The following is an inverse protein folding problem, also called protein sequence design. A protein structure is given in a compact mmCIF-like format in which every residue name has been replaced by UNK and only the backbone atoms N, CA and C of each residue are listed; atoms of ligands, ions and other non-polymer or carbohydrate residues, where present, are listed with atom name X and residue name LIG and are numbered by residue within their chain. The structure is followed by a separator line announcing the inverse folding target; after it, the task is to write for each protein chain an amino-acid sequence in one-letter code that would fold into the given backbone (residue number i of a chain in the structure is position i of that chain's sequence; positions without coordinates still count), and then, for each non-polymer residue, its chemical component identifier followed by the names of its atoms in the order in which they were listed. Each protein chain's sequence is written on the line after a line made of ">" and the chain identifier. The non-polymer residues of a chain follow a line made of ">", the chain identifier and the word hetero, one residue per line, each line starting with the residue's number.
data_IF_181603594216
#
_entry.id   IF_181603594216
#
_cell.length_a   1.000
_cell.length_b   1.000
_cell.length_c   1.000
_cell.angle_alpha   90.00
_cell.angle_beta   90.00
_cell.angle_gamma   90.00
#
_symmetry.space_group_name_H-M   'P 1'
#
loop_
_entity.id
_entity.type
_entity.pdbx_description
1 polymer ?
#
# COMPACT_ATOMS: atom_id res chain seq x y z
N UNK A 1 43.48 -55.08 -20.07
CA UNK A 1 42.58 -55.43 -18.78
C UNK A 1 41.66 -53.81 -18.18
N UNK A 2 40.87 -53.01 -18.76
CA UNK A 2 39.55 -53.16 -19.23
C UNK A 2 39.10 -53.00 -17.65
N UNK A 3 38.30 -52.28 -17.17
CA UNK A 3 37.28 -51.75 -16.90
C UNK A 3 36.39 -50.30 -17.08
N UNK A 4 35.22 -50.66 -17.70
CA UNK A 4 34.72 -49.49 -18.19
C UNK A 4 33.46 -49.22 -17.03
N UNK A 5 33.24 -47.32 -16.76
CA UNK A 5 32.55 -47.38 -16.22
C UNK A 5 31.72 -46.55 -16.75
N UNK A 6 30.49 -46.55 -16.92
CA UNK A 6 29.33 -46.13 -17.94
C UNK A 6 28.75 -45.09 -16.52
N UNK A 7 28.53 -43.99 -17.17
CA UNK A 7 27.84 -42.80 -16.50
C UNK A 7 26.15 -42.55 -16.79
N UNK A 8 25.19 -42.82 -16.67
CA UNK A 8 23.97 -42.39 -16.31
C UNK A 8 23.82 -41.36 -15.93
N UNK A 9 23.78 -40.07 -16.58
CA UNK A 9 23.52 -38.82 -15.64
C UNK A 9 22.20 -38.89 -16.37
N UNK A 10 21.36 -39.64 -15.44
CA UNK A 10 19.86 -38.59 -15.10
C UNK A 10 19.56 -37.60 -14.80
N UNK A 11 19.17 -36.23 -15.63
CA UNK A 11 18.60 -35.11 -15.09
C UNK A 11 17.35 -35.30 -14.46
N UNK A 12 16.98 -35.17 -13.52
CA UNK A 12 15.16 -35.33 -13.33
C UNK A 12 14.66 -34.06 -13.78
N UNK A 13 13.53 -34.29 -14.53
CA UNK A 13 12.77 -33.87 -15.43
C UNK A 13 11.81 -32.98 -14.34
N UNK A 14 11.62 -31.75 -14.44
CA UNK A 14 11.31 -30.96 -13.63
C UNK A 14 9.09 -30.93 -14.05
N UNK A 15 8.55 -30.97 -13.01
CA UNK A 15 6.88 -30.93 -14.24
C UNK A 15 6.60 -29.55 -14.45
N UNK A 16 6.44 -29.47 -15.59
CA UNK A 16 6.01 -28.10 -16.35
C UNK A 16 4.35 -27.87 -16.35
N UNK A 17 4.04 -27.00 -15.68
CA UNK A 17 2.65 -26.69 -16.15
C UNK A 17 1.91 -26.71 -14.98
N UNK A 18 1.64 -26.70 -14.18
CA UNK A 18 0.67 -26.46 -12.62
C UNK A 18 0.40 -25.84 -11.69
N UNK A 19 1.92 -25.51 -11.45
CA UNK A 19 2.00 -24.26 -10.15
C UNK A 19 1.23 -23.13 -10.07
N UNK A 20 1.72 -22.86 -11.02
CA UNK A 20 1.30 -21.07 -11.57
C UNK A 20 -0.12 -20.52 -10.85
N UNK A 21 -1.31 -21.54 -10.97
CA UNK A 21 -2.50 -21.23 -11.05
C UNK A 21 -2.89 -21.84 -9.99
N UNK A 22 -2.11 -22.42 -8.86
CA UNK A 22 -2.51 -22.88 -7.46
C UNK A 22 -1.71 -21.68 -6.28
N UNK A 23 -0.83 -20.96 -6.70
CA UNK A 23 -0.29 -19.93 -6.10
C UNK A 23 -0.98 -18.67 -6.00
N UNK A 24 -1.12 -18.28 -7.49
CA UNK A 24 -2.13 -16.89 -7.77
C UNK A 24 -3.75 -17.03 -6.67
N UNK A 25 -4.15 -18.46 -6.84
CA UNK A 25 -5.56 -18.93 -6.57
C UNK A 25 -5.24 -18.19 -4.86
N UNK A 26 -4.24 -19.25 -4.08
CA UNK A 26 -3.86 -18.87 -3.08
C UNK A 26 -4.20 -17.80 -2.27
N UNK A 27 -3.07 -16.84 -2.85
CA UNK A 27 -2.83 -15.38 -2.48
C UNK A 27 -3.87 -14.55 -2.80
N UNK A 28 -4.47 -15.00 -3.78
CA UNK A 28 -5.53 -13.96 -3.92
C UNK A 28 -7.48 -14.58 -2.58
N UNK A 29 -6.69 -16.04 -2.11
CA UNK A 29 -8.04 -16.39 -1.40
C UNK A 29 -7.82 -15.96 0.30
N UNK A 30 -6.31 -15.55 0.66
CA UNK A 30 -5.85 -15.06 1.75
C UNK A 30 -6.28 -13.76 1.92
N UNK A 31 -5.87 -12.80 0.47
CA UNK A 31 -6.44 -11.51 0.53
C UNK A 31 -7.79 -11.34 0.90
N UNK A 32 -8.88 -11.59 0.43
CA UNK A 32 -10.20 -12.12 0.57
C UNK A 32 -10.38 -12.22 2.18
N UNK A 33 -9.58 -13.13 2.69
CA UNK A 33 -9.71 -13.66 3.90
C UNK A 33 -10.09 -12.46 5.06
N UNK A 34 -8.09 -11.79 4.70
CA UNK A 34 -7.67 -10.68 5.63
C UNK A 34 -8.78 -9.39 5.49
N UNK A 35 -9.11 -9.19 4.05
CA UNK A 35 -10.11 -8.39 4.22
C UNK A 35 -11.80 -8.57 4.83
N UNK A 36 -12.33 -9.49 4.68
CA UNK A 36 -13.25 -10.27 5.66
C UNK A 36 -13.29 -10.23 6.89
N UNK A 37 -12.07 -10.41 7.46
CA UNK A 37 -11.39 -10.53 9.20
C UNK A 37 -11.70 -8.65 9.11
N UNK A 38 -10.93 -7.84 8.25
CA UNK A 38 -10.77 -6.19 8.63
C UNK A 38 -12.43 -5.87 9.05
N UNK A 39 -13.46 -6.15 7.83
CA UNK A 39 -15.07 -5.64 7.82
C UNK A 39 -15.87 -6.33 9.25
N UNK A 40 -15.43 -7.93 9.60
CA UNK A 40 -15.81 -8.11 10.84
C UNK A 40 -15.52 -7.41 12.02
N UNK A 41 -13.83 -7.09 11.98
CA UNK A 41 -13.70 -6.73 13.12
C UNK A 41 -14.28 -4.73 13.14
N UNK A 42 -14.60 -4.14 11.89
CA UNK A 42 -14.95 -2.91 12.16
C UNK A 42 -16.34 -2.29 11.92
N UNK A 43 -16.67 -3.39 11.05
CA UNK A 43 -18.12 -3.02 10.52
C UNK A 43 -19.51 -4.38 11.72
N UNK A 44 -18.36 -5.15 12.24
CA UNK A 44 -19.52 -6.72 12.81
C UNK A 44 -20.08 -7.07 12.18
N UNK A 45 -19.84 -6.85 11.08
CA UNK A 45 -20.63 -7.95 10.16
C UNK A 45 -19.91 -7.96 8.96
N UNK A 46 -20.23 -9.47 7.90
CA UNK A 46 -20.16 -9.02 6.33
C UNK A 46 -21.30 -9.27 5.45
N UNK A 47 -21.52 -8.95 4.49
CA UNK A 47 -22.20 -9.11 3.33
C UNK A 47 -22.40 -10.05 1.99
N UNK A 48 -23.07 -10.91 1.56
CA UNK A 48 -22.70 -11.65 0.93
C UNK A 48 -23.14 -10.99 -0.24
N UNK A 49 -24.12 -9.95 -0.63
CA UNK A 49 -23.66 -8.42 -2.02
C UNK A 49 -22.58 -7.86 -1.93
N UNK A 50 -21.80 -8.00 -0.85
CA UNK A 50 -20.69 -6.47 -0.91
C UNK A 50 -19.17 -7.74 -1.32
N UNK A 51 -19.48 -8.70 -0.67
CA UNK A 51 -18.96 -10.15 -1.19
C UNK A 51 -18.72 -10.31 -2.59
N UNK A 52 -20.17 -11.09 -3.01
CA UNK A 52 -20.12 -10.72 -4.48
C UNK A 52 -19.41 -9.82 -5.51
N UNK A 53 -19.96 -8.68 -4.83
CA UNK A 53 -19.21 -7.85 -5.61
C UNK A 53 -18.30 -7.22 -6.02
N UNK A 54 -17.31 -7.51 -4.58
CA UNK A 54 -16.27 -6.92 -4.66
C UNK A 54 -14.99 -7.86 -5.08
N UNK A 55 -15.58 -9.28 -5.27
CA UNK A 55 -14.65 -10.83 -5.69
C UNK A 55 -15.09 -11.01 -6.51
N UNK A 56 -16.48 -10.90 -7.48
CA UNK A 56 -16.80 -11.75 -8.15
C UNK A 56 -17.10 -12.94 -7.89
N UNK A 57 -17.49 -13.77 -6.74
CA UNK A 57 -17.80 -14.80 -6.60
C UNK A 57 -19.15 -15.28 -5.74
N UNK A 58 -19.41 -16.52 -6.08
CA UNK A 58 -20.84 -17.16 -5.37
C UNK A 58 -21.10 -17.15 -4.36
N UNK A 59 -21.55 -17.44 -3.71
CA UNK A 59 -22.32 -18.11 -2.40
C UNK A 59 -21.80 -19.39 -1.74
N UNK A 60 -21.25 -20.31 -2.66
CA UNK A 60 -20.19 -21.15 -1.97
C UNK A 60 -18.77 -20.83 -1.54
N UNK A 61 -18.53 -19.96 -2.64
CA UNK A 61 -17.00 -19.43 -2.07
C UNK A 61 -17.15 -18.49 -0.43
N UNK A 62 -18.21 -17.95 -0.87
CA UNK A 62 -18.47 -16.81 0.32
C UNK A 62 -18.56 -17.64 1.59
N UNK A 63 -19.53 -18.85 1.72
CA UNK A 63 -19.94 -19.89 2.71
C UNK A 63 -18.67 -20.64 3.15
N UNK A 64 -17.36 -20.55 2.14
CA UNK A 64 -16.49 -21.81 2.15
C UNK A 64 -15.36 -20.83 3.12
N UNK A 65 -15.17 -19.66 2.69
CA UNK A 65 -14.47 -18.33 3.19
C UNK A 65 -14.95 -18.00 4.50
N UNK A 66 -16.22 -18.04 4.96
CA UNK A 66 -17.00 -17.82 5.80
C UNK A 66 -16.46 -19.12 7.14
N UNK A 67 -16.41 -20.57 6.49
CA UNK A 67 -16.42 -21.58 7.15
C UNK A 67 -14.77 -21.65 7.73
N UNK A 68 -14.16 -21.20 6.99
CA UNK A 68 -12.67 -21.42 7.31
C UNK A 68 -12.20 -20.17 7.97
N UNK A 69 -12.57 -18.38 8.19
CA UNK A 69 -12.38 -17.98 9.16
C UNK A 69 -13.06 -18.33 10.69
N UNK A 70 -14.38 -19.07 10.56
CA UNK A 70 -14.34 -19.82 11.50
C UNK A 70 -14.08 -20.69 12.47
N UNK A 71 -13.13 -21.15 11.76
CA UNK A 71 -12.26 -22.48 12.14
C UNK A 71 -11.06 -21.53 12.76
N UNK A 72 -10.40 -20.26 12.12
CA UNK A 72 -9.60 -19.32 12.49
C UNK A 72 -10.28 -18.59 13.73
N UNK A 73 -11.25 -18.47 14.13
CA UNK A 73 -12.02 -17.47 14.87
C UNK A 73 -11.96 -18.37 16.57
N UNK A 74 -12.24 -19.63 15.89
CA UNK A 74 -11.94 -20.97 17.40
C UNK A 74 -10.23 -20.27 17.86
N UNK A 75 -9.59 -20.45 17.44
CA UNK A 75 -8.35 -20.33 17.85
C UNK A 75 -7.60 -19.03 17.91
N UNK A 76 -8.19 -17.86 17.44
CA UNK A 76 -8.32 -16.62 17.61
C UNK A 76 -9.17 -15.80 18.67
N UNK A 77 -10.19 -16.69 19.52
CA UNK A 77 -11.17 -16.40 20.23
C UNK A 77 -12.19 -15.35 19.95
N UNK A 78 -12.65 -15.50 18.35
CA UNK A 78 -14.21 -14.66 18.33
C UNK A 78 -14.63 -16.15 17.12
N UNK A 79 -15.96 -15.73 17.22
CA UNK A 79 -17.02 -16.58 16.57
C UNK A 79 -17.97 -15.32 15.72
N UNK A 80 -18.43 -16.49 14.06
CA UNK A 80 -19.09 -15.73 13.55
C UNK A 80 -20.02 -16.46 13.48
N UNK A 81 -21.30 -15.39 14.06
CA UNK A 81 -22.75 -16.14 13.51
C UNK A 81 -22.95 -17.36 12.30
N UNK A 82 -24.00 -17.75 12.82
CA UNK A 82 -24.76 -18.43 10.91
C UNK A 82 -25.11 -17.70 10.42
N UNK A 83 -25.24 -17.41 9.29
CA UNK A 83 -25.46 -16.68 8.08
C UNK A 83 -27.09 -16.65 8.21
N UNK A 84 -27.36 -15.03 8.47
CA UNK A 84 -28.68 -14.65 8.40
C UNK A 84 -29.30 -14.54 6.64
N UNK A 85 -30.58 -14.85 6.64
CA UNK A 85 -31.31 -14.73 5.24
C UNK A 85 -30.23 -14.76 4.29
N UNK A 86 -29.27 -15.89 3.89
CA UNK A 86 -28.09 -15.77 3.38
C UNK A 86 -27.15 -14.78 2.79
N UNK A 87 -27.25 -13.99 3.87
CA UNK A 87 -26.95 -12.30 3.13
C UNK A 87 -25.94 -12.05 4.30
N UNK A 88 -25.90 -12.41 5.56
CA UNK A 88 -25.30 -11.19 6.53
C UNK A 88 -24.56 -12.30 7.59
N UNK A 89 -23.61 -12.71 7.88
CA UNK A 89 -22.72 -13.35 8.88
C UNK A 89 -22.05 -12.23 9.74
N UNK A 90 -22.68 -12.21 11.31
CA UNK A 90 -22.38 -11.46 11.79
C UNK A 90 -21.21 -11.75 12.97
N UNK A 91 -20.44 -10.92 13.85
CA UNK A 91 -19.16 -11.48 14.75
C UNK A 91 -20.04 -11.33 16.28
N UNK A 92 -19.89 -12.57 16.54
CA UNK A 92 -20.27 -12.34 18.05
C UNK A 92 -19.49 -12.48 19.10
N UNK A 93 -18.93 -11.78 19.88
CA UNK A 93 -18.46 -11.79 21.65
C UNK A 93 -18.09 -12.72 21.95
N UNK A 94 -17.28 -13.92 22.06
CA UNK A 94 -16.43 -14.55 23.26
C UNK A 94 -16.41 -14.21 24.07
N UNK A 95 -16.63 -15.06 24.97
CA UNK A 95 -16.52 -14.82 26.08
C UNK A 95 -15.15 -14.52 26.89
N UNK A 96 -15.31 -13.07 27.40
CA UNK A 96 -14.07 -12.41 28.11
C UNK A 96 -13.23 -13.42 29.22
N UNK A 97 -13.93 -15.14 29.94
CA UNK A 97 -13.79 -15.95 30.50
C UNK A 97 -12.40 -16.36 29.76
N UNK A 98 -13.15 -16.71 28.35
CA UNK A 98 -12.28 -17.52 27.85
C UNK A 98 -10.63 -16.78 27.34
N UNK A 99 -10.47 -15.47 27.30
CA UNK A 99 -9.42 -14.52 26.64
C UNK A 99 -8.49 -15.04 27.63
N UNK A 100 -9.17 -14.97 29.12
CA UNK A 100 -7.67 -15.09 30.08
C UNK A 100 -6.91 -16.02 30.27
N UNK A 101 -7.26 -17.14 29.47
CA UNK A 101 -6.73 -19.00 29.51
C UNK A 101 -5.83 -19.18 28.63
N UNK A 102 -6.08 -18.60 27.63
CA UNK A 102 -4.85 -18.42 26.23
C UNK A 102 -3.86 -17.18 26.68
N UNK A 103 -2.89 -17.94 27.47
CA UNK A 103 -1.60 -17.45 27.47
C UNK A 103 -0.44 -17.62 26.08
N UNK A 104 -0.90 -15.88 25.69
CA UNK A 104 -0.01 -15.40 24.44
C UNK A 104 -0.71 -15.00 23.64
N UNK A 105 -0.01 -13.86 23.09
CA UNK A 105 -0.70 -12.63 21.51
C UNK A 105 -1.32 -13.82 20.92
N UNK A 106 -2.81 -13.14 20.45
CA UNK A 106 -3.11 -14.40 19.61
C UNK A 106 -2.49 -13.95 18.16
N UNK A 107 -2.47 -14.54 17.50
CA UNK A 107 -1.72 -14.25 15.39
C UNK A 107 -2.53 -13.07 15.07
N UNK A 108 -3.78 -12.80 15.38
CA UNK A 108 -4.02 -11.72 15.15
C UNK A 108 -3.62 -10.27 15.77
N UNK A 109 -3.73 -10.34 16.88
CA UNK A 109 -3.11 -9.45 18.01
C UNK A 109 -1.82 -8.83 17.01
N UNK A 110 -0.84 -9.90 16.67
CA UNK A 110 0.64 -9.95 16.66
C UNK A 110 0.44 -9.21 15.51
N UNK A 111 -0.48 -9.56 14.26
CA UNK A 111 -0.45 -9.18 12.81
C UNK A 111 -1.12 -7.77 13.12
N UNK A 112 -1.68 -7.44 13.81
CA UNK A 112 -2.43 -5.97 13.64
C UNK A 112 -1.19 -5.17 14.44
N UNK A 113 -0.70 -5.93 15.48
CA UNK A 113 0.55 -4.39 16.09
C UNK A 113 1.51 -4.74 15.14
N UNK A 114 2.05 -5.62 13.89
CA UNK A 114 3.06 -5.41 13.19
C UNK A 114 2.51 -4.61 11.90
N UNK A 115 1.27 -4.25 11.85
CA UNK A 115 1.22 -4.17 10.44
C UNK A 115 0.59 -2.08 11.08
N UNK A 116 0.12 -2.39 12.65
CA UNK A 116 0.38 -0.81 13.32
C UNK A 116 1.53 -0.51 13.43
N UNK A 117 2.71 -1.34 13.86
CA UNK A 117 3.64 -0.48 13.53
C UNK A 117 4.72 -0.25 12.54
N UNK A 118 4.73 -0.93 11.29
CA UNK A 118 5.15 -0.48 10.05
C UNK A 118 4.19 0.84 9.60
N UNK A 119 2.96 0.89 9.57
CA UNK A 119 2.32 1.99 9.10
C UNK A 119 2.51 3.23 10.00
N UNK A 120 2.99 3.16 11.19
CA UNK A 120 3.22 4.21 12.53
C UNK A 120 1.86 4.38 13.27
N UNK A 121 2.28 5.41 14.29
CA UNK A 121 0.86 5.68 15.26
C UNK A 121 -0.41 6.30 14.41
N UNK A 122 -0.42 6.96 13.33
CA UNK A 122 -1.85 7.24 12.84
C UNK A 122 -2.54 5.83 12.61
N UNK A 123 -1.99 4.92 12.08
CA UNK A 123 -2.59 3.59 11.87
C UNK A 123 -2.92 2.68 13.19
N UNK A 124 -1.52 3.09 13.90
CA UNK A 124 -2.39 1.87 15.50
C UNK A 124 -3.18 2.87 15.67
N UNK A 125 -3.22 3.66 15.97
CA UNK A 125 -4.86 4.42 16.89
C UNK A 125 -5.67 4.03 16.25
N UNK A 126 -5.81 4.01 15.07
CA UNK A 126 -7.24 3.79 13.80
C UNK A 126 -7.75 1.96 13.91
N UNK A 127 -6.56 1.42 14.52
CA UNK A 127 -6.82 0.04 14.32
C UNK A 127 -6.96 -0.68 16.18
N UNK A 128 -7.30 0.63 17.15
CA UNK A 128 -7.16 0.57 18.03
C UNK A 128 -6.09 -0.18 19.00
N UNK A 129 -5.10 -0.28 18.20
CA UNK A 129 -3.68 -0.78 18.89
C UNK A 129 -2.69 0.26 19.60
N UNK A 130 -2.30 -0.07 20.63
CA UNK A 130 -0.78 0.58 20.92
C UNK A 130 0.29 0.69 20.60
N UNK A 131 0.71 1.82 20.13
CA UNK A 131 2.26 1.75 18.90
C UNK A 131 3.49 1.32 19.61
N UNK A 132 3.60 0.86 21.16
CA UNK A 132 4.29 0.34 22.22
C UNK A 132 3.84 -0.79 22.20
N UNK A 133 3.13 -1.58 22.49
CA UNK A 133 3.14 -2.65 22.33
C UNK A 133 4.48 -3.53 21.87
N UNK A 134 5.03 -4.20 23.13
CA UNK A 134 6.23 -4.82 22.82
C UNK A 134 5.54 -6.33 22.08
N UNK A 135 6.34 -6.51 21.26
CA UNK A 135 5.54 -7.95 20.26
C UNK A 135 6.32 -9.12 21.43
N UNK A 136 6.07 -9.96 21.20
CA UNK A 136 6.47 -11.13 21.87
C UNK A 136 7.94 -11.53 20.96
N UNK A 137 8.90 -12.04 21.72
CA UNK A 137 10.18 -12.23 21.66
C UNK A 137 10.44 -13.16 20.41
N UNK A 138 9.38 -13.91 20.03
CA UNK A 138 8.95 -15.05 18.80
C UNK A 138 8.33 -14.67 17.58
N UNK A 139 8.67 -12.61 17.16
CA UNK A 139 8.30 -12.42 16.18
C UNK A 139 8.85 -13.23 15.01
N UNK A 140 7.80 -13.95 14.17
CA UNK A 140 8.27 -14.61 13.17
C UNK A 140 8.23 -13.56 11.90
N UNK A 141 7.94 -12.48 11.52
CA UNK A 141 7.61 -11.38 11.02
C UNK A 141 8.12 -10.22 11.43
N UNK A 142 8.98 -9.90 10.63
CA UNK A 142 9.56 -8.58 10.74
C UNK A 142 9.09 -7.59 9.39
N UNK A 143 8.52 -6.12 9.83
CA UNK A 143 8.43 -5.36 9.22
C UNK A 143 8.80 -4.06 8.85
N UNK A 144 10.01 -3.87 8.11
CA UNK A 144 10.72 -2.96 8.37
C UNK A 144 10.50 -1.95 6.86
N UNK A 145 9.46 -0.59 7.62
CA UNK A 145 9.64 0.37 6.89
C UNK A 145 9.94 1.44 7.80
N UNK A 146 9.83 3.26 6.87
CA UNK A 146 10.35 3.94 7.76
C UNK A 146 9.07 4.32 8.27
N UNK A 147 9.07 4.94 9.18
CA UNK A 147 8.12 5.35 10.34
C UNK A 147 7.90 6.95 10.50
N UNK A 148 7.00 7.49 10.78
CA UNK A 148 6.91 8.93 11.64
C UNK A 148 7.62 8.91 12.73
N UNK A 149 8.71 10.45 12.76
CA UNK A 149 9.39 10.38 13.93
C UNK A 149 8.50 10.76 15.36
N UNK A 150 8.42 9.96 16.61
CA UNK A 150 7.40 10.61 17.68
C UNK A 150 7.07 11.95 17.74
N UNK A 151 6.25 11.91 18.21
CA UNK A 151 5.66 13.45 18.34
C UNK A 151 4.68 14.28 17.34
N UNK A 152 5.31 13.38 15.94
CA UNK A 152 4.49 14.14 15.01
C UNK A 152 3.34 14.22 15.28
N UNK A 153 3.06 16.13 14.94
CA UNK A 153 1.74 16.41 14.59
C UNK A 153 0.61 15.50 13.91
N UNK A 154 1.43 14.76 13.16
CA UNK A 154 0.39 13.96 11.60
C UNK A 154 -0.90 13.00 12.18
N UNK A 155 -0.87 11.98 13.42
CA UNK A 155 -1.64 11.22 14.11
C UNK A 155 -2.60 12.39 14.15
N UNK A 156 -2.82 13.54 14.69
CA UNK A 156 -4.08 14.38 15.16
C UNK A 156 -4.26 15.22 13.60
N UNK A 157 -3.71 15.20 12.93
CA UNK A 157 -3.88 15.46 11.31
C UNK A 157 -4.87 14.72 10.81
N UNK A 158 -4.58 13.52 10.42
CA UNK A 158 -5.12 12.10 10.41
C UNK A 158 -6.68 12.22 10.69
N UNK A 159 -6.72 12.06 12.49
CA UNK A 159 -7.80 12.12 13.20
C UNK A 159 -8.76 13.57 12.77
N UNK A 160 -8.53 14.63 12.68
CA UNK A 160 -9.19 15.91 12.08
C UNK A 160 -9.27 15.80 10.86
N UNK A 161 -8.87 15.40 9.90
CA UNK A 161 -9.16 14.99 8.17
C UNK A 161 -9.89 13.61 8.15
N UNK A 162 -9.81 12.79 9.20
CA UNK A 162 -11.21 11.91 8.97
C UNK A 162 -12.52 12.57 9.78
N UNK A 163 -12.53 12.93 10.74
CA UNK A 163 -13.14 13.79 11.31
C UNK A 163 -14.22 14.67 10.23
N UNK A 164 -13.25 15.19 9.40
CA UNK A 164 -13.61 16.48 8.55
C UNK A 164 -14.29 15.55 7.32
N UNK A 165 -14.08 14.14 6.86
CA UNK A 165 -14.59 13.57 5.96
C UNK A 165 -15.81 13.27 6.06
N UNK A 166 -15.88 12.62 6.97
CA UNK A 166 -17.09 11.46 7.56
C UNK A 166 -17.44 12.04 8.66
N UNK A 167 -17.70 13.21 9.42
CA UNK A 167 -18.27 13.54 10.65
C UNK A 167 -19.46 13.46 10.68
N UNK A 168 -20.60 13.74 12.01
CA UNK A 168 -21.54 13.51 11.95
C UNK A 168 -22.78 14.87 11.31
N UNK A 169 -21.73 16.00 11.09
CA UNK A 169 -22.67 16.72 10.60
C UNK A 169 -22.48 17.08 8.93
N UNK A 170 -22.06 16.03 8.30
CA UNK A 170 -21.45 15.46 7.07
C UNK A 170 -19.83 15.61 6.85
N UNK A 171 -19.37 16.53 5.30
CA UNK A 171 -17.93 16.48 5.04
C UNK A 171 -18.19 17.71 5.12
N UNK A 172 -17.18 18.07 5.78
CA UNK A 172 -16.03 19.40 6.08
C UNK A 172 -14.29 20.01 5.26
N UNK A 173 -14.74 21.33 4.89
CA UNK A 173 -13.96 21.47 4.19
C UNK A 173 -12.43 21.73 5.68
N UNK A 174 -11.23 21.67 5.08
CA UNK A 174 -10.06 21.84 6.06
C UNK A 174 -9.07 22.61 5.18
N UNK A 175 -8.55 23.30 6.10
CA UNK A 175 -7.64 24.99 6.49
C UNK A 175 -6.03 24.09 6.94
N UNK A 176 -5.20 24.54 6.03
CA UNK A 176 -4.00 24.32 6.36
C UNK A 176 -3.03 25.53 5.70
N UNK A 177 -1.90 25.31 6.01
CA UNK A 177 -0.89 26.00 5.24
C UNK A 177 0.53 24.79 4.33
N UNK A 178 0.22 25.32 3.36
CA UNK A 178 1.26 24.16 2.59
C UNK A 178 2.01 24.96 1.68
N UNK A 179 3.66 24.62 1.50
CA UNK A 179 4.51 25.13 0.02
C UNK A 179 4.26 24.84 -0.56
N UNK A 180 4.31 25.86 -1.71
CA UNK A 180 3.91 25.87 -3.10
C UNK A 180 4.82 25.33 -4.42
N UNK A 181 4.59 24.37 -4.57
CA UNK A 181 5.54 24.32 -5.85
C UNK A 181 7.05 24.47 -5.48
N UNK A 182 7.86 24.87 -6.36
CA UNK A 182 9.22 25.09 -6.41
C UNK A 182 9.41 26.27 -5.34
N UNK A 183 8.49 27.31 -5.26
CA UNK A 183 9.15 29.05 -4.57
C UNK A 183 9.43 28.12 -3.42
N UNK A 184 8.67 27.39 -2.80
CA UNK A 184 8.76 26.91 -1.10
C UNK A 184 8.19 28.02 -0.30
N UNK A 185 7.28 29.19 -0.80
CA UNK A 185 6.15 29.79 -0.29
C UNK A 185 4.93 29.36 0.20
N UNK A 186 4.86 29.20 1.63
CA UNK A 186 3.88 28.42 2.06
C UNK A 186 2.54 29.89 1.63
N UNK A 187 1.13 28.75 1.10
CA UNK A 187 0.01 29.43 1.25
C UNK A 187 -1.12 28.58 1.71
N UNK A 188 -1.68 29.39 2.18
CA UNK A 188 -2.95 28.84 2.81
C UNK A 188 -3.65 28.06 1.96
N UNK A 189 -3.91 26.66 2.14
CA UNK A 189 -5.06 25.99 1.38
C UNK A 189 -6.30 25.71 2.09
N UNK A 190 -7.39 25.45 0.89
CA UNK A 190 -8.94 25.15 1.58
C UNK A 190 -9.44 23.64 0.89
N UNK A 191 -9.06 22.88 1.16
CA UNK A 191 -9.40 21.59 0.64
C UNK A 191 -10.60 20.96 1.01
N UNK A 192 -11.34 19.96 0.06
CA UNK A 192 -12.25 19.03 0.64
C UNK A 192 -11.85 17.94 1.05
N UNK A 193 -11.47 16.90 1.81
CA UNK A 193 -10.71 15.63 2.22
C UNK A 193 -11.76 15.06 1.74
N UNK A 194 -10.74 13.86 1.07
CA UNK A 194 -11.64 12.92 0.15
C UNK A 194 -10.86 11.46 0.28
N UNK A 195 -9.29 11.50 0.89
CA UNK A 195 -8.74 9.91 1.21
C UNK A 195 -7.37 10.65 1.98
N UNK A 196 -6.93 9.66 3.01
CA UNK A 196 -5.42 9.47 3.04
C UNK A 196 -5.13 8.32 2.78
N UNK A 197 -3.56 8.25 2.28
CA UNK A 197 -3.19 7.68 1.56
C UNK A 197 -1.61 7.59 2.49
N UNK A 198 -1.35 5.80 2.63
CA UNK A 198 0.01 5.59 3.25
C UNK A 198 0.82 5.22 1.77
N UNK A 199 2.58 5.88 1.97
CA UNK A 199 3.13 5.28 0.95
C UNK A 199 4.50 5.04 1.52
N UNK A 200 4.96 4.06 0.94
CA UNK A 200 6.68 4.17 2.21
C UNK A 200 6.90 4.79 3.33
N UNK A 201 5.97 5.13 4.36
CA UNK A 201 5.62 5.33 5.51
C UNK A 201 5.24 7.01 5.52
N UNK A 202 5.40 7.20 4.86
CA UNK A 202 4.13 8.78 3.97
C UNK A 202 2.89 8.63 4.41
N UNK A 203 2.27 9.81 4.72
CA UNK A 203 1.10 10.14 4.56
C UNK A 203 0.31 10.99 3.99
N UNK A 204 0.08 11.01 3.23
CA UNK A 204 -0.80 12.06 2.21
C UNK A 204 -2.37 12.00 2.13
N UNK A 205 -2.69 13.61 2.12
CA UNK A 205 -4.44 13.47 2.05
C UNK A 205 -4.49 14.08 0.23
N UNK A 206 -5.18 13.20 0.04
CA UNK A 206 -5.79 13.52 -1.79
C UNK A 206 -7.56 14.39 -1.39
N UNK A 207 -7.46 15.34 -2.44
CA UNK A 207 -8.71 16.32 -1.79
C UNK A 207 -8.23 16.88 -3.18
N UNK A 208 -9.49 18.01 -3.18
CA UNK A 208 -10.09 19.16 -4.29
C UNK A 208 -9.55 20.15 -3.47
N UNK A 209 -8.71 20.82 -3.86
CA UNK A 209 -8.41 21.88 -3.56
C UNK A 209 -9.17 23.11 -4.48
N UNK A 210 -9.54 23.65 -3.63
CA UNK A 210 -10.96 25.22 -4.10
C UNK A 210 -9.57 26.32 -4.66
N UNK A 211 -8.92 26.31 -4.15
CA UNK A 211 -7.83 27.83 -4.81
C UNK A 211 -7.25 27.52 -5.97
N UNK A 212 -6.71 26.19 -5.91
CA UNK A 212 -6.65 26.00 -7.55
C UNK A 212 -7.57 24.75 -8.35
N UNK A 213 -8.77 25.18 -7.70
CA UNK A 213 -9.53 24.22 -8.45
C UNK A 213 -9.10 22.59 -9.11
N UNK A 214 -9.01 21.72 -8.40
CA UNK A 214 -8.47 20.84 -9.01
C UNK A 214 -8.40 19.91 -7.51
N UNK A 215 -8.27 18.47 -8.38
CA UNK A 215 -7.95 17.20 -7.37
C UNK A 215 -6.07 17.75 -6.92
N UNK A 216 -5.52 17.74 -5.82
CA UNK A 216 -4.08 17.40 -5.50
C UNK A 216 -3.75 16.52 -4.02
N UNK A 217 -2.37 15.83 -4.39
CA UNK A 217 -1.93 14.99 -3.47
C UNK A 217 -1.16 15.87 -2.47
N UNK A 218 -1.36 16.45 -1.08
CA UNK A 218 -1.05 16.76 0.09
C UNK A 218 0.04 15.96 0.98
N UNK A 219 1.60 15.58 1.25
CA UNK A 219 2.32 15.14 1.86
C UNK A 219 2.38 15.46 3.22
N UNK A 220 1.51 15.43 4.35
CA UNK A 220 1.47 15.22 5.73
C UNK A 220 2.16 16.41 6.44
N UNK A 221 3.58 15.39 6.41
CA UNK A 221 5.13 16.25 6.92
C UNK A 221 5.51 17.15 6.03
N UNK A 222 4.72 17.71 4.82
CA UNK A 222 4.98 18.97 4.70
C UNK A 222 3.84 20.24 4.84
N UNK A 223 3.09 19.75 5.53
CA UNK A 223 2.09 20.97 6.24
C UNK A 223 2.95 21.88 7.42
N UNK A 224 2.60 23.42 7.31
CA UNK A 224 3.53 24.66 7.84
C UNK A 224 2.60 24.70 9.08
N UNK A 225 0.72 24.15 9.22
CA UNK A 225 0.70 24.28 10.47
C UNK A 225 -0.25 23.49 10.38
N UNK A 226 -1.28 23.57 11.38
CA UNK A 226 -2.47 21.96 12.26
C UNK A 226 -3.09 21.88 10.89
N UNK A 227 -4.10 21.11 11.01
CA UNK A 227 -5.25 21.20 10.23
C UNK A 227 -6.25 21.43 11.09
N UNK A 228 -6.95 22.46 9.91
CA UNK A 228 -8.38 22.84 10.88
C UNK A 228 -9.80 22.88 9.98
N UNK A 229 -10.48 22.48 10.50
CA UNK A 229 -12.42 22.34 9.69
C UNK A 229 -12.45 23.65 9.34
N UNK A 230 -12.68 24.15 8.39
CA UNK A 230 -13.28 25.10 8.17
C UNK A 230 -14.78 24.80 7.22
N UNK A 231 -15.55 24.72 7.52
CA UNK A 231 -17.20 25.16 7.36
C UNK A 231 -17.68 23.93 6.73
N UNK A 232 -18.50 23.63 6.58
CA UNK A 232 -19.21 22.26 5.80
C UNK A 232 -19.17 22.43 4.57
N UNK A 233 -18.76 21.23 3.67
CA UNK A 233 -18.96 21.18 2.06
C UNK A 233 -19.96 20.47 1.83
N UNK A 234 -21.48 21.32 1.26
CA UNK A 234 -22.24 20.10 0.35
C UNK A 234 -21.91 19.90 -0.79
N UNK A 235 -20.81 19.99 -1.25
CA UNK A 235 -20.72 19.50 -2.97
C UNK A 235 -20.23 18.24 -2.80
N UNK A 236 -20.86 17.04 -3.20
CA UNK A 236 -20.35 15.82 -3.59
C UNK A 236 -19.79 15.73 -4.56
N UNK A 237 -18.14 15.64 -4.21
CA UNK A 237 -17.58 14.85 -6.06
C UNK A 237 -17.24 13.83 -5.61
N UNK A 238 -17.67 13.32 -7.03
CA UNK A 238 -16.65 12.24 -7.28
C UNK A 238 -15.04 12.27 -7.37
N UNK A 239 -14.70 11.09 -6.49
CA UNK A 239 -13.06 10.75 -6.48
C UNK A 239 -12.70 10.43 -8.11
N UNK A 240 -11.96 10.85 -8.28
CA UNK A 240 -11.42 10.86 -9.41
C UNK A 240 -10.67 9.02 -9.92
N UNK A 241 -10.55 8.29 -10.36
CA UNK A 241 -10.57 6.76 -10.13
C UNK A 241 -8.88 6.81 -10.60
N UNK A 242 -8.02 7.64 -11.17
CA UNK A 242 -6.85 7.53 -11.08
C UNK A 242 -6.03 8.10 -9.55
N UNK A 243 -6.72 8.60 -8.96
CA UNK A 243 -6.54 9.33 -7.21
C UNK A 243 -6.57 7.90 -6.26
N UNK A 244 -8.16 7.17 -6.62
CA UNK A 244 -8.21 5.35 -6.37
C UNK A 244 -7.22 4.67 -6.05
N UNK A 245 -6.05 4.66 -7.24
CA UNK A 245 -5.13 3.87 -7.79
C UNK A 245 -4.25 3.45 -6.32
N UNK A 246 -3.94 1.89 -6.64
CA UNK A 246 -2.79 1.72 -5.18
C UNK A 246 -1.34 1.88 -6.01
N UNK A 247 -1.30 1.90 -7.34
CA UNK A 247 0.22 2.32 -7.95
C UNK A 247 1.19 2.78 -6.75
N UNK A 248 2.31 2.20 -7.22
CA UNK A 248 3.58 2.66 -5.99
C UNK A 248 4.26 3.60 -7.41
N UNK A 249 4.35 3.43 -8.41
CA UNK A 249 4.47 4.21 -9.75
C UNK A 249 3.32 5.15 -10.12
N UNK A 250 3.38 6.33 -10.16
CA UNK A 250 2.53 7.20 -11.09
C UNK A 250 1.36 7.42 -9.47
N UNK A 251 1.80 7.69 -7.92
CA UNK A 251 0.79 7.51 -7.31
C UNK A 251 0.92 9.54 -7.04
N UNK A 252 2.09 9.97 -7.12
CA UNK A 252 2.06 11.80 -7.55
C UNK A 252 1.02 11.97 -9.17
N UNK A 253 -0.20 12.43 -9.20
CA UNK A 253 -0.68 12.61 -10.17
C UNK A 253 -0.26 13.82 -10.98
N UNK A 254 -0.05 14.30 -11.72
CA UNK A 254 0.14 15.41 -12.60
C UNK A 254 -0.79 15.54 -13.56
N UNK A 255 -0.93 16.63 -13.88
CA UNK A 255 -2.19 17.17 -15.52
C UNK A 255 -0.76 16.99 -16.19
N UNK A 256 -1.53 15.92 -16.70
CA UNK A 256 -0.74 15.60 -18.47
C UNK A 256 -1.58 14.28 -18.90
N UNK A 257 -0.90 14.30 -20.19
CA UNK A 257 -0.84 12.51 -20.94
C UNK A 257 0.15 11.38 -20.40
N UNK A 258 -0.45 10.74 -19.81
CA UNK A 258 0.36 9.73 -19.31
C UNK A 258 1.35 9.09 -20.64
N UNK A 259 2.79 9.50 -20.69
CA UNK A 259 3.92 8.54 -21.38
C UNK A 259 4.27 7.16 -20.73
N UNK A 260 4.48 6.42 -21.70
CA UNK A 260 5.57 5.23 -21.59
C UNK A 260 7.19 5.81 -21.11
N UNK A 261 7.22 4.89 -19.90
CA UNK A 261 8.58 5.32 -19.17
C UNK A 261 9.26 3.72 -19.25
N UNK A 262 9.88 3.07 -20.34
CA UNK A 262 10.78 1.92 -20.35
C UNK A 262 12.17 1.93 -19.83
N UNK A 263 12.55 1.06 -18.13
CA UNK A 263 13.84 0.87 -17.81
C UNK A 263 14.34 -0.22 -17.87
N UNK A 264 15.18 -0.36 -18.36
CA UNK A 264 16.17 -1.98 -18.59
C UNK A 264 17.01 -2.46 -17.14
N UNK A 265 16.85 -3.03 -16.44
CA UNK A 265 17.37 -3.94 -15.38
C UNK A 265 18.31 -4.99 -15.97
N UNK A 266 19.37 -4.46 -15.08
CA UNK A 266 20.13 -5.78 -15.32
C UNK A 266 20.27 -7.15 -14.35
N UNK A 267 20.68 -8.28 -14.76
CA UNK A 267 20.40 -9.38 -14.25
C UNK A 267 20.12 -9.61 -12.72
N UNK A 268 21.08 -8.59 -12.10
CA UNK A 268 21.45 -8.85 -10.57
C UNK A 268 20.06 -8.03 -10.19
N UNK A 269 18.80 -7.52 -10.68
CA UNK A 269 18.15 -6.72 -10.17
C UNK A 269 16.87 -7.15 -10.44
N UNK A 270 17.04 -7.75 -11.95
CA UNK A 270 15.76 -8.34 -12.66
C UNK A 270 14.63 -9.01 -12.10
N UNK A 271 15.28 -9.91 -11.15
CA UNK A 271 14.48 -11.04 -10.64
C UNK A 271 13.56 -10.22 -9.24
N UNK A 272 14.13 -9.53 -8.43
CA UNK A 272 13.68 -9.03 -7.68
C UNK A 272 12.37 -7.94 -8.10
N UNK A 273 13.17 -7.05 -9.26
CA UNK A 273 12.14 -6.45 -9.58
C UNK A 273 10.73 -6.04 -9.91
N UNK A 274 10.90 -7.07 -10.99
CA UNK A 274 10.09 -7.82 -11.84
C UNK A 274 9.25 -8.47 -11.02
N UNK A 275 9.35 -9.48 -9.59
CA UNK A 275 8.51 -9.63 -8.95
C UNK A 275 7.58 -9.10 -8.19
N UNK A 276 7.23 -7.74 -8.53
CA UNK A 276 6.73 -6.87 -7.86
C UNK A 276 5.76 -5.92 -8.21
N UNK A 277 4.36 -5.77 -8.30
CA UNK A 277 3.16 -4.57 -8.50
C UNK A 277 3.80 -3.53 -8.37
N UNK A 278 4.37 -2.32 -9.25
CA UNK A 278 4.42 -0.97 -8.93
C UNK A 278 3.06 -0.16 -9.67
N UNK A 279 3.34 -0.62 -10.62
CA UNK A 279 1.92 -0.15 -11.54
C UNK A 279 1.01 -0.96 -12.04
N UNK A 280 -0.34 -1.31 -11.93
CA UNK A 280 -1.22 -1.97 -12.07
C UNK A 280 -1.61 -2.21 -13.59
N UNK A 281 -0.66 -1.63 -14.05
CA UNK A 281 -1.06 -1.93 -15.78
C UNK A 281 0.83 -1.72 -16.54
N UNK A 282 1.91 -2.34 -15.73
CA UNK A 282 2.78 -2.34 -16.10
C UNK A 282 3.17 -3.61 -16.69
N UNK A 283 4.64 -3.38 -17.72
CA UNK A 283 4.84 -4.21 -18.35
C UNK A 283 6.33 -4.44 -18.49
N UNK A 284 6.16 -5.97 -18.48
CA UNK A 284 7.75 -6.78 -18.03
C UNK A 284 8.04 -7.59 -19.27
N UNK A 285 9.22 -7.42 -19.80
CA UNK A 285 9.71 -8.23 -20.82
C UNK A 285 11.16 -8.45 -20.72
N UNK A 286 11.30 -10.10 -20.79
CA UNK A 286 12.24 -10.85 -20.61
C UNK A 286 13.29 -10.66 -21.66
N UNK A 287 14.55 -10.11 -21.52
CA UNK A 287 15.74 -9.78 -22.34
C UNK A 287 16.45 -11.16 -22.10
N UNK A 288 17.37 -11.35 -23.42
CA UNK A 288 18.72 -12.15 -23.46
C UNK A 288 19.74 -11.70 -22.27
N UNK A 289 20.23 -12.75 -22.20
CA UNK A 289 21.12 -12.29 -20.78
C UNK A 289 20.92 -12.12 -19.59
N UNK A 290 19.40 -12.08 -19.31
CA UNK A 290 19.06 -12.66 -17.65
C UNK A 290 18.35 -11.04 -17.31
N UNK A 291 18.19 -9.85 -18.55
CA UNK A 291 17.77 -8.77 -18.18
C UNK A 291 16.70 -8.51 -18.27
N UNK A 292 15.78 -7.91 -17.60
CA UNK A 292 14.74 -7.28 -18.08
C UNK A 292 14.35 -5.84 -18.27
N UNK A 293 13.38 -5.51 -19.24
CA UNK A 293 12.59 -4.09 -19.32
C UNK A 293 11.29 -4.43 -18.78
N UNK A 294 10.98 -3.17 -17.80
CA UNK A 294 9.85 -2.65 -17.07
C UNK A 294 9.63 -1.09 -18.00
N UNK A 295 8.20 -1.31 -18.22
CA UNK A 295 7.53 -0.14 -18.58
C UNK A 295 6.33 0.13 -17.85
N UNK A 296 6.46 1.41 -17.69
CA UNK A 296 5.26 2.41 -16.83
C UNK A 296 4.89 3.36 -16.97
N UNK A 297 3.38 3.59 -17.58
CA UNK A 297 2.57 4.58 -17.85
C UNK A 297 3.05 5.88 -16.95
N UNK A 298 3.24 6.82 -17.30
CA UNK A 298 3.33 7.54 -16.11
C UNK A 298 2.76 9.07 -16.94
N UNK A 299 2.40 9.81 -16.18
CA UNK A 299 2.04 11.57 -16.46
C UNK A 299 3.39 12.72 -16.14
N UNK A 300 4.29 12.24 -15.35
CA UNK A 300 5.40 12.65 -14.57
C UNK A 300 6.65 11.43 -14.90
N UNK A 301 7.60 11.94 -15.27
CA UNK A 301 8.53 11.07 -15.67
C UNK A 301 9.54 11.33 -14.34
N UNK A 302 9.67 12.02 -13.67
CA UNK A 302 10.71 11.90 -12.47
C UNK A 302 10.02 10.96 -11.07
N UNK A 303 8.72 10.84 -11.03
CA UNK A 303 8.59 9.02 -10.53
C UNK A 303 9.78 7.93 -10.57
N UNK A 304 9.71 7.45 -12.06
CA UNK A 304 10.22 6.43 -12.48
C UNK A 304 11.92 6.41 -12.74
N UNK A 305 11.85 7.76 -12.90
CA UNK A 305 13.58 8.34 -12.95
C UNK A 305 14.30 8.07 -11.75
N UNK A 306 13.38 8.57 -10.43
CA UNK A 306 14.03 8.11 -9.10
C UNK A 306 13.78 6.28 -8.57
N UNK A 307 12.68 6.25 -9.14
CA UNK A 307 12.57 4.34 -8.65
C UNK A 307 13.97 3.94 -9.40
N UNK A 308 14.22 4.04 -10.74
CA UNK A 308 15.24 3.41 -11.41
C UNK A 308 16.49 3.67 -10.62
N UNK A 309 16.86 5.25 -10.22
CA UNK A 309 18.03 5.82 -9.51
C UNK A 309 18.26 4.59 -8.29
N UNK A 310 17.21 4.36 -7.56
CA UNK A 310 17.24 3.42 -6.28
C UNK A 310 18.29 2.31 -6.97
N UNK A 311 18.28 1.39 -7.55
CA UNK A 311 18.69 0.46 -8.44
C UNK A 311 20.51 0.87 -9.18
N UNK A 312 21.23 2.40 -8.57
CA UNK A 312 22.14 2.65 -9.12
C UNK A 312 22.41 2.44 -10.34
N UNK A 313 23.37 1.87 -10.70
CA UNK A 313 23.66 1.29 -12.29
C UNK A 313 23.16 0.03 -13.06
N UNK A 314 22.58 -0.39 -11.95
CA UNK A 314 22.09 -1.58 -12.40
C UNK A 314 20.33 -1.67 -13.43
N UNK A 315 19.97 0.21 -13.29
CA UNK A 315 18.44 0.08 -13.89
C UNK A 315 19.02 1.05 -14.87
N UNK A 316 18.60 1.36 -16.29
CA UNK A 316 18.82 2.29 -17.32
C UNK A 316 17.39 2.40 -17.96
N UNK A 317 17.13 3.57 -17.68
CA UNK A 317 16.30 4.50 -18.69
C UNK A 317 16.23 4.21 -20.13
N UNK A 318 16.08 3.41 -20.67
CA UNK A 318 16.02 3.80 -22.19
C UNK A 318 15.20 4.08 -23.18
N UNK A 319 13.46 4.36 -22.78
CA UNK A 319 12.82 5.08 -23.00
C UNK A 319 12.05 6.20 -22.33
N UNK A 320 11.12 7.17 -22.52
CA UNK A 320 11.59 8.28 -23.85
C UNK A 320 12.80 9.40 -23.84
N UNK A 321 13.25 9.69 -24.52
CA UNK A 321 14.39 10.54 -24.63
C UNK A 321 14.11 11.59 -23.03
N UNK A 322 12.91 12.28 -23.55
CA UNK A 322 12.27 12.71 -22.11
C UNK A 322 12.71 12.85 -20.56
N UNK A 323 12.30 11.13 -20.69
CA UNK A 323 13.26 10.55 -19.16
C UNK A 323 14.33 10.10 -19.39
N UNK A 324 14.86 9.94 -20.18
CA UNK A 324 16.59 10.04 -20.63
C UNK A 324 17.37 11.19 -20.09
N UNK A 325 16.78 12.71 -20.63
CA UNK A 325 17.34 13.67 -20.12
C UNK A 325 17.21 13.81 -18.61
N UNK A 326 16.12 13.78 -17.86
CA UNK A 326 15.43 13.41 -16.64
C UNK A 326 16.59 12.92 -15.66
N UNK A 327 16.75 11.43 -15.97
CA UNK A 327 17.92 10.84 -15.53
C UNK A 327 19.10 11.27 -15.45
N UNK A 328 19.72 11.40 -16.75
CA UNK A 328 20.78 12.55 -16.75
C UNK A 328 21.27 13.19 -16.26
N UNK A 329 20.16 14.50 -15.96
CA UNK A 329 20.65 15.72 -15.08
C UNK A 329 20.30 15.14 -13.30
N UNK A 330 19.86 13.77 -13.04
CA UNK A 330 19.04 13.96 -12.17
C UNK A 330 21.19 12.99 -11.34
N UNK A 331 21.26 12.49 -12.18
CA UNK A 331 22.80 11.88 -11.91
C UNK A 331 23.82 13.22 -12.08
N UNK A 332 23.95 13.60 -12.74
CA UNK A 332 24.77 14.93 -13.31
C UNK A 332 24.49 16.06 -11.58
N UNK A 333 23.94 16.32 -11.04
CA UNK A 333 23.07 16.94 -10.05
C UNK A 333 23.86 16.05 -9.13
N UNK A 334 23.49 14.48 -8.84
CA UNK A 334 24.24 13.95 -7.62
C UNK A 334 25.86 13.94 -7.62
N UNK A 335 26.11 13.92 -8.75
CA UNK A 335 28.03 13.64 -8.75
C UNK A 335 28.00 15.50 -8.26
N UNK A 336 27.55 15.99 -8.74
CA UNK A 336 27.82 17.96 -7.90
C UNK A 336 27.65 17.87 -6.84
N UNK A 337 26.71 17.01 -6.17
CA UNK A 337 26.48 17.16 -4.82
C UNK A 337 27.83 16.41 -3.84
N UNK A 338 28.81 15.72 -4.29
CA UNK A 338 30.17 15.41 -3.78
C UNK A 338 30.37 15.78 -4.24
N UNK A 339 31.15 16.40 -5.57
CA UNK A 339 31.97 17.33 -5.54
C UNK A 339 32.09 18.62 -4.63
N UNK A 340 30.99 19.13 -3.70
CA UNK A 340 30.90 20.14 -3.10
C UNK A 340 31.85 19.65 -1.50
N UNK A 341 32.95 20.61 -1.44
CA UNK A 341 33.47 19.65 -0.09
C UNK A 341 32.33 20.33 0.98
N UNK A 342 31.92 18.96 1.88
CA UNK A 342 31.38 19.22 3.21
C UNK A 342 31.59 19.72 4.09
N UNK A 343 30.71 21.20 3.89
CA UNK A 343 31.21 22.38 4.89
C UNK A 343 30.91 21.45 6.69
N UNK A 344 32.21 22.12 7.14
CA UNK A 344 32.20 21.04 8.49
C UNK A 344 31.24 21.38 9.76
#
# INVERSE_FOLDING_TARGET
>A
MTARASDTNSTPAFPTGHAKRSTNETSASVARKVTMIVDLLTQRQVRFSDYARTYDRDYRSFQRDLQQLRTIGKDAGFSIAPIKDREIAALTTVDAKKRALNRGPKRIEILTATIARALGEPMARELGTEPQTALPDDDFYLIATPTLAEGTAVSDMCQTLREAHAGPNGRAFVRFTYPSGDTKVARERLVEPYRIAVRSGCYYLIGYDRGSKGWRTFALDRFRSNVVKAGSCTIARELPPEYASRDVIGFMKSIGTRIDVTVELSPQVAASASARVWQADQRIEHLAGGRTQMTFAVADVTEVVRWAMGFGADAKIVAPPKAIEAALMMAKRIASAYDEPISP
#
